data_IF_081432815165
#
_entry.id   IF_081432815165
#
_cell.length_a   1.000
_cell.length_b   1.000
_cell.length_c   1.000
_cell.angle_alpha   90.00
_cell.angle_beta   90.00
_cell.angle_gamma   90.00
#
_symmetry.space_group_name_H-M   'P 1'
#
loop_
_entity.id
_entity.type
_entity.pdbx_description
1 polymer ?
#
# COMPACT_ATOMS: atom_id res chain seq x y z
N UNK A 1 -7.06 -8.01 -10.08
CA UNK A 1 -6.68 -7.42 -9.07
C UNK A 1 -7.65 -7.28 -8.12
N UNK A 2 -7.57 -7.69 -6.66
CA UNK A 2 -8.39 -8.39 -5.83
C UNK A 2 -8.04 -7.95 -4.34
N UNK A 3 -9.13 -7.19 -3.90
CA UNK A 3 -8.91 -6.63 -2.37
C UNK A 3 -8.77 -7.73 -1.27
N UNK A 4 -7.49 -7.36 -0.66
CA UNK A 4 -6.98 -7.43 0.59
C UNK A 4 -7.59 -7.30 1.69
N UNK A 5 -8.61 -8.56 1.70
CA UNK A 5 -9.53 -7.88 3.37
C UNK A 5 -9.58 -8.66 4.74
N UNK A 6 -8.35 -9.69 4.91
CA UNK A 6 -8.00 -10.35 6.16
C UNK A 6 -7.61 -9.66 7.45
N UNK A 7 -8.00 -9.97 8.22
CA UNK A 7 -7.66 -9.34 9.47
C UNK A 7 -6.59 -9.71 10.27
N UNK A 8 -5.44 -9.70 9.64
CA UNK A 8 -4.03 -9.90 9.87
C UNK A 8 -3.27 -8.46 9.14
N UNK A 9 -3.65 -8.43 7.80
CA UNK A 9 -3.48 -7.32 7.04
C UNK A 9 -3.95 -5.88 7.60
N UNK A 10 -5.33 -5.87 7.98
CA UNK A 10 -6.38 -4.94 8.69
C UNK A 10 -5.16 -4.57 9.87
N UNK A 11 -5.40 -5.58 10.68
CA UNK A 11 -4.61 -5.34 12.27
C UNK A 11 -2.60 -4.55 11.73
N UNK A 12 -2.23 -5.09 10.86
CA UNK A 12 -0.69 -4.65 10.87
C UNK A 12 -1.16 -3.04 9.98
N UNK A 13 -1.94 -2.94 9.34
CA UNK A 13 -2.08 -1.75 8.60
C UNK A 13 -2.70 -0.89 9.74
N UNK A 14 -3.27 -0.93 11.04
CA UNK A 14 -4.19 -0.28 11.88
C UNK A 14 -2.45 0.36 12.47
N UNK A 15 -2.14 -1.11 13.45
CA UNK A 15 -0.17 -0.84 14.01
C UNK A 15 0.09 0.39 13.24
N UNK A 16 0.84 0.46 12.52
CA UNK A 16 1.90 1.28 10.99
C UNK A 16 1.16 2.69 11.33
N UNK A 17 -0.38 2.49 10.97
CA UNK A 17 -0.80 3.90 10.97
C UNK A 17 -0.53 4.86 12.36
N UNK A 18 -0.57 3.71 13.78
CA UNK A 18 -1.05 4.36 14.72
C UNK A 18 0.59 4.86 15.28
N UNK A 19 1.45 3.80 14.73
CA UNK A 19 3.16 3.99 15.06
C UNK A 19 3.71 5.54 14.45
N UNK A 20 2.93 5.82 13.40
CA UNK A 20 3.13 7.45 12.73
C UNK A 20 2.40 8.11 13.13
N UNK A 21 1.61 8.24 14.30
CA UNK A 21 0.61 8.95 15.10
C UNK A 21 -0.57 9.35 14.37
N UNK A 22 -1.45 8.67 13.37
CA UNK A 22 -2.63 9.03 13.04
C UNK A 22 -3.42 8.35 13.61
N UNK A 23 -4.38 8.86 14.75
CA UNK A 23 -4.94 8.83 15.50
C UNK A 23 -6.55 8.92 14.94
N UNK A 24 -6.60 9.83 13.81
CA UNK A 24 -7.98 9.66 12.94
C UNK A 24 -8.84 8.58 12.13
N UNK A 25 -9.87 9.03 11.73
CA UNK A 25 -9.98 7.26 10.24
C UNK A 25 -9.26 7.46 9.29
N UNK A 26 -8.64 6.83 9.00
CA UNK A 26 -7.84 6.38 7.67
C UNK A 26 -8.76 5.35 6.62
N UNK A 27 -8.24 5.56 5.53
CA UNK A 27 -8.44 5.04 4.00
C UNK A 27 -7.28 4.08 3.58
N UNK A 28 -6.93 3.36 3.19
CA UNK A 28 -6.17 3.02 2.56
C UNK A 28 -6.12 1.62 1.54
N UNK A 29 -6.28 1.18 0.53
CA UNK A 29 -6.72 0.16 -0.35
C UNK A 29 -5.57 -0.75 -0.21
N UNK A 30 -5.56 -1.78 -0.47
CA UNK A 30 -4.59 -3.25 -0.28
C UNK A 30 -5.10 -4.12 -1.84
N UNK A 31 -4.48 -4.30 -2.55
CA UNK A 31 -4.55 -5.24 -3.93
C UNK A 31 -3.80 -6.85 -3.92
N UNK A 32 -4.61 -7.57 -4.35
CA UNK A 32 -3.27 -8.49 -4.23
C UNK A 32 -3.67 -8.54 -5.90
N UNK A 33 -2.86 -8.78 -6.88
CA UNK A 33 -2.56 -8.68 -8.09
C UNK A 33 -1.67 -10.26 -8.65
N UNK A 34 -1.74 -10.53 -9.64
CA UNK A 34 -0.94 -11.91 -10.60
C UNK A 34 0.54 -10.84 -11.29
N UNK A 35 1.14 -11.71 -11.32
CA UNK A 35 2.36 -10.90 -12.33
C UNK A 35 1.79 -10.67 -13.53
N UNK A 36 0.85 -10.67 -14.48
CA UNK A 36 0.66 -10.08 -15.27
C UNK A 36 0.04 -8.65 -15.34
N UNK A 37 -0.54 -8.58 -14.16
CA UNK A 37 -1.07 -7.59 -13.37
C UNK A 37 0.30 -6.90 -12.84
N UNK A 38 0.96 -6.82 -11.78
CA UNK A 38 2.14 -6.45 -11.88
C UNK A 38 2.97 -5.89 -13.10
N UNK A 39 3.18 -6.55 -13.36
CA UNK A 39 3.86 -6.09 -14.90
C UNK A 39 3.05 -4.81 -15.48
N UNK A 40 1.70 -4.93 -15.75
CA UNK A 40 1.32 -3.90 -16.59
C UNK A 40 1.34 -2.79 -15.68
N UNK A 41 1.01 -3.01 -14.22
CA UNK A 41 1.48 -1.78 -13.00
C UNK A 41 2.71 -1.27 -13.23
N UNK A 42 3.84 -1.72 -13.37
CA UNK A 42 5.38 -1.55 -13.78
C UNK A 42 5.68 -0.60 -15.08
N UNK A 43 4.62 -0.88 -15.62
CA UNK A 43 4.75 -0.29 -17.23
C UNK A 43 4.33 1.05 -16.79
N UNK A 44 2.89 1.24 -16.08
CA UNK A 44 2.66 2.14 -16.09
C UNK A 44 2.56 3.26 -15.40
N UNK A 45 3.40 2.62 -14.45
CA UNK A 45 3.67 3.25 -13.01
C UNK A 45 5.01 3.59 -12.73
N UNK A 46 5.76 2.66 -12.90
CA UNK A 46 7.44 2.81 -12.33
C UNK A 46 8.39 2.88 -13.59
N UNK A 47 7.74 2.67 -15.32
CA UNK A 47 8.10 3.03 -16.63
C UNK A 47 8.87 2.00 -16.84
N UNK A 48 9.21 0.80 -16.18
CA UNK A 48 9.84 -0.39 -16.71
C UNK A 48 9.11 -1.91 -17.09
N UNK A 49 9.81 -3.09 -17.38
CA UNK A 49 9.04 -4.10 -17.03
C UNK A 49 9.29 -5.30 -16.53
N UNK A 50 10.19 -4.23 -15.34
CA UNK A 50 10.59 -5.48 -14.31
C UNK A 50 9.24 -6.03 -13.06
N UNK A 51 9.44 -7.09 -12.70
CA UNK A 51 8.15 -7.77 -12.00
C UNK A 51 8.35 -7.46 -10.35
N UNK A 52 7.79 -6.42 -10.10
CA UNK A 52 7.87 -6.11 -8.71
C UNK A 52 6.84 -6.84 -7.93
N UNK A 53 7.24 -7.03 -7.03
CA UNK A 53 6.47 -7.90 -5.72
C UNK A 53 5.29 -6.53 -4.84
N UNK A 54 5.84 -5.64 -4.97
CA UNK A 54 5.09 -4.23 -4.34
C UNK A 54 5.12 -3.08 -5.42
N UNK A 55 3.88 -2.39 -5.47
CA UNK A 55 4.09 -0.85 -5.85
C UNK A 55 2.97 -0.01 -4.56
N UNK A 56 3.12 1.24 -4.48
CA UNK A 56 2.52 1.75 -3.50
C UNK A 56 2.26 3.46 -4.56
N UNK A 57 1.05 4.13 -4.56
CA UNK A 57 0.89 5.36 -4.93
C UNK A 57 0.41 5.81 -3.31
N UNK A 58 1.26 6.55 -3.18
CA UNK A 58 0.56 7.89 -2.27
C UNK A 58 0.11 8.95 -2.76
N UNK A 59 -0.85 9.53 -1.71
CA UNK A 59 -1.57 10.63 -1.92
C UNK A 59 -1.24 11.75 -1.40
N UNK A 60 -0.93 12.80 -2.47
CA UNK A 60 0.05 13.86 -1.96
C UNK A 60 -0.56 14.61 -0.76
N UNK A 61 -1.84 14.62 -0.46
CA UNK A 61 -2.22 14.89 1.32
C UNK A 61 -1.01 14.63 2.29
N UNK A 62 -0.81 15.38 3.16
CA UNK A 62 -0.20 15.25 3.92
C UNK A 62 -0.31 14.83 5.44
N UNK A 63 -2.17 14.80 5.37
CA UNK A 63 -3.37 15.17 6.45
C UNK A 63 -4.74 14.81 6.21
N UNK A 64 -5.46 14.93 6.95
CA UNK A 64 -6.96 14.32 6.81
C UNK A 64 -7.74 15.36 5.47
N UNK A 65 -8.32 14.79 4.78
CA UNK A 65 -9.22 15.64 3.81
C UNK A 65 -10.25 16.58 4.83
N UNK A 66 -11.43 17.19 3.81
CA UNK A 66 -12.25 18.20 4.55
C UNK A 66 -13.61 17.23 5.50
N UNK A 67 -13.38 15.73 5.05
CA UNK A 67 -14.36 14.82 6.50
C UNK A 67 -13.75 14.58 7.19
N UNK A 68 -12.46 14.73 7.46
CA UNK A 68 -11.20 14.40 8.62
C UNK A 68 -10.49 12.75 8.53
N UNK A 69 -10.99 12.56 7.76
CA UNK A 69 -10.61 11.03 7.09
C UNK A 69 -8.98 11.37 6.42
N UNK A 70 -7.99 10.49 7.11
CA UNK A 70 -6.68 10.27 5.86
C UNK A 70 -6.75 9.29 4.70
N UNK A 71 -6.56 9.90 3.60
CA UNK A 71 -6.45 9.01 2.39
C UNK A 71 -5.08 8.56 2.55
N UNK A 72 -4.66 7.65 2.51
CA UNK A 72 -3.04 7.18 2.18
C UNK A 72 -2.56 6.80 0.83
N UNK A 73 -3.76 5.98 0.41
CA UNK A 73 -3.04 5.71 -0.86
C UNK A 73 -3.98 4.39 -1.31
N UNK A 74 -3.18 3.55 -1.89
CA UNK A 74 -3.39 2.28 -3.01
C UNK A 74 -1.97 1.61 -2.78
N UNK A 75 -2.00 0.48 -2.35
CA UNK A 75 -1.38 -0.52 -2.47
C UNK A 75 -1.18 -2.01 -3.04
N UNK A 76 -0.34 -2.45 -4.04
CA UNK A 76 -0.51 -3.48 -5.20
C UNK A 76 0.70 -4.00 -4.33
N UNK A 77 0.24 -5.33 -4.35
CA UNK A 77 1.25 -6.82 -4.04
C UNK A 77 1.36 -8.04 -4.29
N UNK A 78 2.28 -8.60 -5.18
CA UNK A 78 2.35 -9.54 -5.74
C UNK A 78 1.53 -11.30 -4.98
N UNK A 79 0.14 -11.58 -5.80
CA UNK A 79 -0.33 -12.68 -5.19
C UNK A 79 0.73 -13.71 -4.44
N UNK A 80 2.14 -14.20 -5.18
CA UNK A 80 2.65 -15.46 -4.86
C UNK A 80 3.77 -15.13 -4.15
N UNK A 81 3.86 -13.65 -3.72
CA UNK A 81 4.92 -13.43 -3.35
C UNK A 81 5.17 -14.12 -1.24
N UNK A 82 6.31 -14.39 -1.01
CA UNK A 82 6.62 -15.20 0.17
C UNK A 82 6.40 -14.65 1.15
N UNK A 83 6.16 -13.26 1.30
CA UNK A 83 6.57 -12.39 2.51
C UNK A 83 4.92 -11.19 2.29
N UNK A 84 3.91 -11.52 2.28
CA UNK A 84 2.99 -10.80 2.40
C UNK A 84 2.56 -9.52 3.53
N UNK A 85 2.90 -10.07 4.10
CA UNK A 85 3.00 -9.35 5.52
C UNK A 85 4.48 -8.10 5.55
N UNK A 86 5.11 -8.48 5.48
CA UNK A 86 6.60 -7.40 4.95
C UNK A 86 6.20 -6.51 4.02
N UNK A 87 5.49 -7.26 2.77
CA UNK A 87 5.53 -5.75 1.70
C UNK A 87 4.43 -4.89 1.58
N UNK A 88 3.46 -5.37 2.61
CA UNK A 88 2.18 -4.39 2.67
C UNK A 88 2.93 -3.32 3.71
N UNK A 89 3.81 -3.78 4.80
CA UNK A 89 4.49 -3.29 5.42
C UNK A 89 5.34 -2.09 5.13
N UNK A 90 5.98 -2.41 4.07
CA UNK A 90 6.49 -1.60 2.94
C UNK A 90 6.17 -0.65 2.33
N UNK A 91 4.80 -0.63 1.87
CA UNK A 91 4.34 -0.54 0.68
C UNK A 91 3.64 0.81 1.90
N UNK A 92 3.03 0.62 3.14
CA UNK A 92 2.12 1.25 4.12
C UNK A 92 3.50 2.28 4.16
N UNK A 93 5.00 1.82 4.79
CA UNK A 93 5.57 2.68 4.95
C UNK A 93 6.16 4.13 3.48
N UNK A 94 5.99 3.57 2.86
CA UNK A 94 5.85 4.59 1.14
C UNK A 94 4.98 5.38 1.46
N UNK A 95 3.25 5.17 1.79
CA UNK A 95 2.34 5.72 1.58
C UNK A 95 2.88 6.84 2.68
N UNK A 96 3.24 6.58 3.79
CA UNK A 96 3.48 7.47 4.62
C UNK A 96 4.58 8.21 4.60
N UNK A 97 5.53 8.23 3.86
CA UNK A 97 6.61 8.85 3.29
C UNK A 97 7.90 8.48 3.41
N UNK A 98 7.82 7.52 4.14
CA UNK A 98 9.40 6.60 4.48
C UNK A 98 9.37 6.28 3.66
N UNK A 99 10.85 6.79 2.27
CA UNK A 99 11.47 6.13 1.06
C UNK A 99 12.62 4.93 2.03
N UNK A 100 12.77 4.03 2.03
CA UNK A 100 13.80 3.09 2.22
C UNK A 100 14.41 1.71 0.44
N UNK A 101 15.66 2.58 -0.14
CA UNK A 101 15.81 2.41 -1.21
C UNK A 101 16.21 0.94 -1.52
#
# INVERSE_FOLDING_TARGET
MTLLENKKTKDLIKKTVREHGIEGKYEVNVWLADEKEMRKLGKEWMRDDELHEVISWPLENTGPDLDGVWRLGDIAVLDSAENLEFLVEHGMKHLLGEHHD
#
